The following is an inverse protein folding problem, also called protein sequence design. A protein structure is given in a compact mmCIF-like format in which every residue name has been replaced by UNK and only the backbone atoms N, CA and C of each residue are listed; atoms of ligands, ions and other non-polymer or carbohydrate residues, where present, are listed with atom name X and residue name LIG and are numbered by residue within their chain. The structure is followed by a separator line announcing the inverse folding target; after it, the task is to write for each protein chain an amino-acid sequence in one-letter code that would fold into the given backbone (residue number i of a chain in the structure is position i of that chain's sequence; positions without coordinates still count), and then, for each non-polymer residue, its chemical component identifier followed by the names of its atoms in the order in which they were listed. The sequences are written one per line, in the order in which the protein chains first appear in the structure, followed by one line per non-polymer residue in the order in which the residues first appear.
data_IF_579687719547
#
_entry.id   IF_579687719547
#
_cell.length_a   1.000
_cell.length_b   1.000
_cell.length_c   1.000
_cell.angle_alpha   90.00
_cell.angle_beta   90.00
_cell.angle_gamma   90.00
#
_symmetry.space_group_name_H-M   'P 1'
#
loop_
_entity.id
_entity.type
_entity.pdbx_description
1 polymer ?
#
# COMPACT_ATOMS: atom_id res chain seq x y z
N UNK A 1 2.22 -0.12 26.45
CA UNK A 1 1.78 -0.55 25.03
C UNK A 1 0.62 0.08 24.40
N UNK A 2 1.03 0.71 23.03
CA UNK A 2 -0.10 1.38 22.56
C UNK A 2 -0.99 0.11 21.71
N UNK A 3 -1.57 -0.29 21.56
CA UNK A 3 -2.25 -1.41 20.57
C UNK A 3 -2.22 -0.18 19.78
N UNK A 4 -2.33 -0.99 18.45
CA UNK A 4 -3.10 -0.19 16.77
C UNK A 4 -4.37 -0.63 16.83
N UNK A 5 -5.01 0.55 16.45
CA UNK A 5 -6.61 0.31 16.33
C UNK A 5 -6.41 0.24 15.06
N UNK A 6 -5.63 0.21 13.70
CA UNK A 6 -6.09 0.51 12.27
C UNK A 6 -6.18 -0.96 11.63
N UNK A 7 -7.08 -1.02 10.90
CA UNK A 7 -7.07 -2.32 10.33
C UNK A 7 -6.11 -2.19 8.94
N UNK A 8 -5.30 -3.34 8.56
CA UNK A 8 -4.65 -3.18 7.17
C UNK A 8 -5.73 -4.04 6.17
N UNK A 9 -5.42 -3.64 5.08
CA UNK A 9 -6.44 -5.02 4.30
C UNK A 9 -5.32 -5.28 3.13
N UNK A 10 -5.05 -6.53 2.37
CA UNK A 10 -4.60 -6.66 0.97
C UNK A 10 -5.79 -7.48 0.51
N UNK A 11 -5.86 -6.50 -0.79
CA UNK A 11 -6.47 -6.96 -2.15
C UNK A 11 -5.69 -7.90 -2.85
N UNK A 12 -5.80 -9.39 -3.24
CA UNK A 12 -4.83 -9.74 -3.89
C UNK A 12 -5.97 -10.61 -4.87
N UNK A 13 -5.32 -10.52 -6.28
CA UNK A 13 -6.46 -10.73 -7.24
C UNK A 13 -5.95 -10.85 -9.01
N UNK A 14 -6.91 -11.29 -9.63
CA UNK A 14 -6.73 -11.56 -10.87
C UNK A 14 -6.40 -10.28 -11.42
N UNK A 15 -5.35 -9.96 -12.66
CA UNK A 15 -5.82 -9.08 -13.43
C UNK A 15 -7.05 -8.96 -14.09
N UNK A 16 -7.47 -7.28 -13.74
CA UNK A 16 -8.84 -6.96 -14.60
C UNK A 16 -9.83 -7.31 -13.71
N UNK A 17 -9.85 -7.45 -12.76
CA UNK A 17 -10.96 -7.89 -11.00
C UNK A 17 -11.27 -6.30 -10.21
N UNK A 18 -10.85 -5.44 -11.36
CA UNK A 18 -11.12 -3.69 -10.49
C UNK A 18 -10.87 -3.88 -9.56
N UNK A 19 -9.63 -3.94 -8.77
CA UNK A 19 -9.18 -4.04 -7.36
C UNK A 19 -8.88 -2.34 -7.65
N UNK A 20 -8.03 -1.83 -8.65
CA UNK A 20 -7.29 -0.23 -8.91
C UNK A 20 -8.63 0.33 -8.74
N UNK A 21 -9.99 0.27 -9.17
CA UNK A 21 -11.01 1.10 -9.15
C UNK A 21 -11.71 1.09 -7.61
N UNK A 22 -11.32 -0.24 -6.81
CA UNK A 22 -11.86 0.07 -5.74
C UNK A 22 -10.72 0.91 -4.73
N UNK A 23 -9.77 0.58 -5.03
CA UNK A 23 -8.64 1.49 -4.83
C UNK A 23 -8.53 3.08 -4.64
N UNK A 24 -9.03 3.69 -6.38
CA UNK A 24 -9.39 4.92 -6.38
C UNK A 24 -10.83 5.38 -5.94
N UNK A 25 -12.20 4.39 -5.81
CA UNK A 25 -12.95 4.53 -5.27
C UNK A 25 -12.94 5.14 -3.50
N UNK A 26 -12.19 4.18 -3.05
CA UNK A 26 -11.78 4.46 -1.11
C UNK A 26 -11.19 5.93 -1.49
N UNK A 27 -10.27 6.36 -2.18
CA UNK A 27 -9.23 7.63 -2.49
C UNK A 27 -10.25 8.49 -2.69
N UNK A 28 -11.27 8.39 -2.92
CA UNK A 28 -12.73 9.19 -3.26
C UNK A 28 -13.75 9.43 -2.21
N UNK A 29 -13.66 8.29 -1.50
CA UNK A 29 -14.78 8.35 -0.12
C UNK A 29 -14.45 9.09 0.83
N UNK A 30 -12.90 8.22 1.20
CA UNK A 30 -12.19 8.67 2.87
C UNK A 30 -11.67 9.97 2.79
N UNK A 31 -11.65 10.55 3.87
CA UNK A 31 -11.65 12.26 3.94
C UNK A 31 -10.39 12.25 4.05
N UNK A 32 -9.45 11.68 4.62
CA UNK A 32 -8.22 11.40 4.70
C UNK A 32 -7.68 10.53 3.67
N UNK A 33 -7.07 10.80 2.31
CA UNK A 33 -6.64 9.36 1.90
C UNK A 33 -5.68 9.82 0.70
N UNK A 34 -4.78 8.96 0.41
CA UNK A 34 -3.40 9.13 -0.39
C UNK A 34 -3.23 7.91 -1.47
N UNK A 35 -3.46 8.06 -2.54
CA UNK A 35 -3.31 6.96 -3.27
C UNK A 35 -1.96 6.46 -3.89
N UNK A 36 -1.43 5.73 -4.21
CA UNK A 36 -0.04 5.62 -4.51
C UNK A 36 -0.21 4.29 -5.27
N UNK A 37 0.78 4.33 -6.76
CA UNK A 37 1.45 3.17 -7.51
C UNK A 37 2.66 2.84 -6.01
N UNK A 38 2.82 1.20 -6.08
CA UNK A 38 4.33 0.41 -5.80
C UNK A 38 5.08 1.02 -6.75
N UNK A 39 5.11 1.16 -7.99
CA UNK A 39 6.23 1.19 -9.36
C UNK A 39 6.61 2.74 -9.27
N UNK A 40 6.14 3.92 -8.88
CA UNK A 40 5.65 5.30 -8.52
C UNK A 40 6.25 6.25 -7.41
N UNK A 41 6.20 5.03 -6.48
CA UNK A 41 6.68 5.61 -4.89
C UNK A 41 7.74 4.85 -4.69
N UNK A 42 8.55 5.63 -4.07
CA UNK A 42 9.64 5.42 -3.65
C UNK A 42 10.04 5.64 -2.06
N UNK A 43 10.86 4.92 -1.57
CA UNK A 43 10.57 4.64 0.12
C UNK A 43 10.81 6.08 0.87
N UNK A 44 11.34 7.47 -0.04
CA UNK A 44 11.67 8.47 0.85
C UNK A 44 10.15 8.91 0.09
N UNK A 45 9.17 8.66 -0.70
CA UNK A 45 8.02 9.69 -1.09
C UNK A 45 6.90 8.52 -0.14
N UNK A 46 7.42 7.66 0.07
CA UNK A 46 5.98 6.85 0.96
C UNK A 46 6.54 7.36 2.87
N UNK A 47 7.68 7.43 3.42
CA UNK A 47 7.96 7.85 4.31
C UNK A 47 8.27 9.47 4.56
N UNK A 48 9.42 9.82 4.52
CA UNK A 48 9.71 11.26 4.67
C UNK A 48 10.97 11.62 3.67
N UNK A 49 11.02 12.58 3.41
CA UNK A 49 12.56 13.14 2.61
C UNK A 49 13.02 14.09 3.34
N UNK A 50 14.47 14.36 2.98
CA UNK A 50 15.33 15.36 3.67
C UNK A 50 15.55 16.23 2.21
N UNK A 51 15.11 17.20 1.62
CA UNK A 51 15.66 18.59 0.75
C UNK A 51 16.50 19.45 1.59
N UNK A 52 17.42 20.13 0.73
CA UNK A 52 18.57 21.14 0.90
C UNK A 52 17.76 22.38 0.43
N UNK A 53 17.51 23.43 0.53
CA UNK A 53 17.19 24.59 0.46
C UNK A 53 17.93 25.06 -0.60
N UNK A 54 17.86 25.42 -2.22
CA UNK A 54 19.35 26.31 -2.59
C UNK A 54 19.49 27.34 -1.84
N UNK A 55 18.62 27.94 -1.49
CA UNK A 55 18.64 29.78 -1.05
C UNK A 55 19.14 29.89 0.14
N UNK A 56 18.73 29.10 1.46
CA UNK A 56 19.06 29.26 2.44
C UNK A 56 20.43 28.11 3.16
N UNK A 57 20.57 27.30 2.00
CA UNK A 57 21.44 25.79 2.34
C UNK A 57 21.08 25.24 3.33
N UNK A 58 19.56 25.46 3.95
CA UNK A 58 19.50 24.17 5.60
C UNK A 58 18.77 23.51 4.79
N UNK A 59 18.51 22.24 5.55
CA UNK A 59 17.80 21.05 5.34
C UNK A 59 16.72 21.14 5.94
N UNK A 60 15.13 20.84 5.30
CA UNK A 60 14.14 20.71 5.71
C UNK A 60 13.92 19.26 5.59
N UNK A 61 12.73 19.16 6.29
CA UNK A 61 12.03 17.96 6.34
C UNK A 61 10.82 17.86 5.37
N UNK A 62 10.70 16.95 4.58
CA UNK A 62 8.80 16.69 3.95
C UNK A 62 8.77 15.35 3.83
N UNK A 63 7.42 15.27 4.56
CA UNK A 63 6.34 14.21 4.87
C UNK A 63 6.34 13.50 3.48
N UNK A 64 5.94 12.31 3.24
CA UNK A 64 5.74 11.48 2.50
C UNK A 64 4.03 11.14 2.46
N UNK A 65 3.64 9.95 1.75
CA UNK A 65 2.72 9.60 1.62
C UNK A 65 1.91 9.13 2.93
N UNK A 66 2.82 8.37 3.79
CA UNK A 66 2.21 7.62 4.92
C UNK A 66 2.25 9.07 6.54
N UNK A 67 2.82 9.85 6.15
CA UNK A 67 2.85 10.94 7.23
C UNK A 67 1.62 11.48 6.88
N UNK A 68 1.36 12.25 5.51
CA UNK A 68 0.52 13.22 4.72
C UNK A 68 -0.87 12.62 5.20
N UNK A 69 -1.16 11.17 5.19
CA UNK A 69 -1.92 10.07 5.53
C UNK A 69 -2.37 10.08 6.96
N UNK A 70 -1.61 10.57 7.77
CA UNK A 70 -1.78 10.15 9.30
C UNK A 70 -3.54 10.71 10.05
N UNK A 71 -3.89 9.85 10.48
CA UNK A 71 -5.09 9.06 10.72
C UNK A 71 -6.30 9.11 9.68
N UNK A 72 -5.70 8.64 8.49
CA UNK A 72 -6.65 8.10 7.07
C UNK A 72 -6.40 7.07 7.06
N UNK A 73 -6.14 6.41 5.66
CA UNK A 73 -5.72 5.55 4.69
C UNK A 73 -5.04 5.79 3.75
N UNK A 74 -4.16 5.05 3.55
CA UNK A 74 -3.15 4.97 2.40
C UNK A 74 -3.54 3.51 1.35
N UNK A 75 -3.46 4.18 0.12
CA UNK A 75 -4.19 3.36 -1.41
C UNK A 75 -2.82 3.09 -1.99
N UNK A 76 -2.30 1.94 -1.73
CA UNK A 76 -1.06 1.47 -2.52
C UNK A 76 -1.41 0.27 -3.98
N UNK A 77 -1.66 0.82 -4.76
CA UNK A 77 -2.09 -0.04 -6.00
C UNK A 77 -0.47 -0.72 -6.50
N UNK A 78 -0.29 -1.90 -7.06
CA UNK A 78 0.87 -3.02 -7.48
C UNK A 78 1.37 -3.13 -6.51
N UNK A 79 1.22 -3.43 -5.00
CA UNK A 79 1.93 -3.34 -4.33
C UNK A 79 3.09 -4.33 -4.25
N UNK A 80 2.96 -5.86 -5.25
CA UNK A 80 4.21 -6.81 -5.53
C UNK A 80 4.90 -6.28 -6.79
N UNK A 81 4.89 -4.90 -7.41
CA UNK A 81 5.67 -3.96 -7.92
C UNK A 81 6.93 -3.01 -7.46
N UNK A 82 6.68 -3.10 -6.00
CA UNK A 82 7.79 -2.34 -5.21
C UNK A 82 8.79 -2.85 -5.20
N UNK A 83 9.91 -1.90 -5.09
CA UNK A 83 11.51 -2.52 -4.92
C UNK A 83 11.66 -2.81 -3.02
N UNK A 84 12.66 -3.92 -2.91
CA UNK A 84 12.63 -3.75 -1.36
C UNK A 84 12.85 -2.84 -0.33
N UNK A 85 13.44 -1.99 -0.63
CA UNK A 85 14.39 -0.89 -0.25
C UNK A 85 12.77 -0.38 0.33
N UNK A 86 11.67 -0.03 -0.78
CA UNK A 86 10.57 0.46 -0.01
C UNK A 86 9.53 -0.45 0.87
N UNK A 87 9.80 -1.59 0.62
CA UNK A 87 8.87 -2.50 1.82
C UNK A 87 9.23 -2.33 2.78
N UNK A 88 10.56 -2.21 3.23
CA UNK A 88 11.58 -2.10 4.67
C UNK A 88 10.34 -1.07 4.70
N UNK A 89 10.73 0.15 4.15
CA UNK A 89 10.35 1.51 4.80
C UNK A 89 8.81 1.31 5.20
N UNK A 90 7.47 0.83 4.72
CA UNK A 90 6.34 0.80 5.05
C UNK A 90 6.35 -0.64 5.66
N UNK A 91 7.38 -1.48 5.76
CA UNK A 91 6.93 -2.81 7.18
C UNK A 91 7.30 -1.62 8.13
N UNK A 92 8.48 -1.24 8.60
CA UNK A 92 8.79 -0.13 9.69
C UNK A 92 7.29 0.75 10.45
N UNK A 93 6.59 1.71 9.36
CA UNK A 93 5.39 2.55 9.57
C UNK A 93 4.25 1.53 10.06
N UNK A 94 4.03 -0.02 9.47
CA UNK A 94 3.03 -0.45 9.50
C UNK A 94 2.92 -0.56 10.63
N UNK A 95 4.53 -1.50 11.57
CA UNK A 95 4.36 -1.86 12.58
C UNK A 95 4.61 -1.21 13.67
N UNK A 96 5.35 0.06 14.03
CA UNK A 96 5.51 1.03 14.56
C UNK A 96 4.41 1.97 14.70
N UNK A 97 3.78 2.18 13.73
CA UNK A 97 2.91 3.55 13.27
C UNK A 97 3.53 4.63 13.10
N UNK A 98 5.11 5.26 12.88
CA UNK A 98 5.71 5.89 13.27
C UNK A 98 6.80 5.66 12.39
N UNK A 99 7.18 6.70 11.79
CA UNK A 99 8.43 6.56 10.86
C UNK A 99 9.54 7.57 11.67
N UNK A 100 11.04 6.96 11.77
CA UNK A 100 11.80 7.04 12.40
C UNK A 100 12.97 7.81 11.15
N UNK A 101 13.81 9.00 11.28
CA UNK A 101 13.98 9.77 10.51
C UNK A 101 15.41 10.10 11.11
N UNK A 102 16.52 9.43 10.65
CA UNK A 102 17.49 10.27 11.29
C UNK A 102 18.94 10.71 9.97
N UNK A 103 18.33 11.45 9.11
CA UNK A 103 19.35 12.12 7.99
C UNK A 103 19.98 13.46 7.87
N UNK A 104 21.07 14.15 7.58
CA UNK A 104 21.43 15.37 7.19
C UNK A 104 21.23 16.06 8.52
N UNK A 105 21.82 15.34 9.63
CA UNK A 105 21.77 16.06 11.38
C UNK A 105 20.62 16.52 11.98
N UNK A 106 19.18 16.07 10.91
CA UNK A 106 17.73 15.85 11.37
C UNK A 106 17.58 14.46 12.29
N UNK A 107 17.30 14.78 13.31
CA UNK A 107 16.80 13.43 14.07
C UNK A 107 15.42 13.67 14.60
N UNK A 108 14.33 13.08 13.84
CA UNK A 108 13.20 13.45 14.15
C UNK A 108 11.96 11.63 13.82
N UNK A 109 10.85 12.23 14.83
CA UNK A 109 10.23 10.92 14.67
C UNK A 109 8.77 11.68 14.19
N UNK A 110 8.01 11.06 12.91
CA UNK A 110 6.78 11.29 12.62
C UNK A 110 5.65 10.16 12.70
N UNK A 111 4.83 10.57 13.39
CA UNK A 111 3.34 9.53 13.35
C UNK A 111 2.92 9.48 11.87
N UNK A 112 2.44 8.26 11.54
CA UNK A 112 2.20 7.66 10.48
C UNK A 112 1.14 6.53 10.88
N UNK A 113 0.04 6.88 11.82
CA UNK A 113 -1.25 6.42 12.02
C UNK A 113 -2.11 5.99 10.91
N UNK A 114 -2.04 5.52 9.74
CA UNK A 114 -2.50 5.53 8.81
C UNK A 114 -2.88 3.58 8.80
N UNK A 115 -4.30 3.27 8.37
CA UNK A 115 -4.45 1.99 7.65
C UNK A 115 -3.91 1.85 6.22
N UNK A 116 -3.53 0.73 5.44
CA UNK A 116 -2.69 0.59 4.60
C UNK A 116 -3.95 -0.38 3.88
N UNK A 117 -4.65 0.21 2.90
CA UNK A 117 -4.86 -0.88 1.97
C UNK A 117 -4.57 -0.76 0.51
N UNK A 118 -4.02 -2.22 0.21
CA UNK A 118 -2.89 -2.61 -0.65
C UNK A 118 -3.72 -3.31 -2.00
N UNK A 119 -3.34 -3.19 -2.89
CA UNK A 119 -3.76 -4.29 -4.30
C UNK A 119 -2.52 -4.73 -4.85
N UNK A 120 -2.31 -6.25 -4.76
CA UNK A 120 -1.30 -7.27 -5.18
C UNK A 120 -1.81 -8.17 -6.24
N UNK A 121 -1.31 -7.83 -7.54
CA UNK A 121 -1.59 -9.31 -8.38
C UNK A 121 -0.23 -10.16 -8.15
N UNK A 122 -0.97 -11.90 -7.84
CA UNK A 122 -0.35 -13.03 -7.88
C UNK A 122 1.32 -13.10 -9.00
N UNK A 123 2.27 -13.86 -8.47
CA UNK A 123 3.94 -13.85 -9.84
C UNK A 123 3.10 -14.19 -10.87
N UNK A 124 2.30 -15.37 -11.14
CA UNK A 124 1.94 -15.76 -12.10
C UNK A 124 0.65 -14.95 -13.27
N UNK A 125 0.44 -13.61 -12.69
CA UNK A 125 -0.89 -13.06 -13.24
C UNK A 125 -2.23 -13.90 -12.93
N UNK A 126 -2.19 -15.08 -12.36
CA UNK A 126 -3.33 -16.01 -11.96
C UNK A 126 -2.84 -16.78 -10.54
N UNK A 127 -3.79 -16.75 -9.67
CA UNK A 127 -3.79 -17.45 -8.32
C UNK A 127 -4.19 -18.43 -8.53
N UNK A 128 -2.82 -19.74 -7.90
CA UNK A 128 -2.95 -21.23 -8.30
C UNK A 128 -3.63 -21.16 -6.79
N UNK A 129 -4.49 -22.47 -6.70
CA UNK A 129 -5.47 -22.93 -5.50
C UNK A 129 -4.44 -24.20 -5.41
N UNK A 130 -3.40 -24.83 -5.80
CA UNK A 130 -2.55 -25.98 -5.66
C UNK A 130 -1.31 -25.46 -4.73
N UNK A 131 -1.12 -24.35 -4.94
CA UNK A 131 0.08 -23.39 -4.16
C UNK A 131 -0.36 -22.84 -2.87
N UNK A 132 0.54 -22.31 -1.96
CA UNK A 132 0.01 -22.14 -0.79
C UNK A 132 -0.23 -20.30 -1.18
N UNK A 133 -1.08 -19.54 -0.22
CA UNK A 133 -0.85 -18.08 -0.14
C UNK A 133 0.32 -17.23 -0.06
N UNK A 134 1.49 -18.17 0.47
CA UNK A 134 2.59 -16.78 0.32
C UNK A 134 3.10 -17.99 -0.78
N UNK A 135 3.14 -18.92 -1.46
CA UNK A 135 3.91 -19.01 -2.82
C UNK A 135 3.45 -18.48 -3.88
N UNK A 136 2.12 -18.43 -3.84
CA UNK A 136 0.87 -17.17 -4.78
C UNK A 136 1.80 -16.28 -4.67
N UNK A 137 2.23 -15.01 -3.94
CA UNK A 137 2.76 -14.23 -3.53
C UNK A 137 4.16 -13.66 -3.12
N UNK A 138 4.83 -13.20 -3.84
CA UNK A 138 6.23 -12.58 -3.69
C UNK A 138 6.42 -11.71 -2.58
N UNK A 139 5.87 -11.95 -1.32
CA UNK A 139 5.79 -11.20 -0.26
C UNK A 139 6.79 -11.92 1.15
N UNK A 140 7.45 -11.45 1.73
CA UNK A 140 7.74 -11.94 2.92
C UNK A 140 6.98 -12.17 4.14
N UNK A 141 7.04 -13.36 4.84
CA UNK A 141 5.85 -13.76 6.16
C UNK A 141 5.33 -12.67 6.69
N UNK A 142 7.15 -11.71 7.27
CA UNK A 142 6.60 -10.50 8.50
C UNK A 142 5.79 -9.53 7.72
N UNK A 143 5.32 -9.21 6.25
CA UNK A 143 4.54 -8.52 5.80
C UNK A 143 3.44 -9.36 5.74
N UNK A 144 3.27 -9.97 5.28
CA UNK A 144 1.98 -10.48 5.29
C UNK A 144 1.14 -10.63 6.50
N UNK A 145 1.67 -10.68 7.80
CA UNK A 145 1.43 -11.02 8.92
C UNK A 145 0.88 -9.57 9.71
N UNK A 146 1.50 -8.47 8.87
CA UNK A 146 0.94 -6.92 9.48
C UNK A 146 -0.71 -6.58 8.95
N UNK A 147 -0.67 -7.33 7.50
CA UNK A 147 -2.26 -7.56 6.90
C UNK A 147 -3.21 -8.23 7.95
N UNK A 148 -4.37 -7.40 8.46
CA UNK A 148 -5.33 -8.17 9.49
C UNK A 148 -6.32 -9.08 8.46
N UNK A 149 -6.38 -8.40 7.55
CA UNK A 149 -7.21 -8.88 6.31
C UNK A 149 -7.04 -9.08 4.77
N UNK A 150 -6.74 -10.17 4.29
CA UNK A 150 -6.28 -10.89 3.32
C UNK A 150 -7.49 -11.00 2.10
N UNK A 151 -8.18 -10.73 1.09
CA UNK A 151 -8.85 -10.69 0.20
C UNK A 151 -8.75 -11.22 -1.08
N UNK A 152 -8.48 -12.73 -1.51
CA UNK A 152 -8.60 -13.19 -2.49
C UNK A 152 -9.72 -12.69 -3.33
N UNK A 153 -9.68 -12.16 -4.41
CA UNK A 153 -10.22 -11.67 -6.03
C UNK A 153 -10.08 -12.69 -7.20
N UNK A 154 -10.53 -13.82 -7.32
CA UNK A 154 -10.47 -14.67 -8.47
C UNK A 154 -11.24 -14.57 -9.38
N UNK A 155 -10.81 -14.11 -10.54
CA UNK A 155 -11.73 -14.30 -12.01
C UNK A 155 -12.01 -15.81 -12.24
N UNK A 156 -13.26 -15.61 -11.99
CA UNK A 156 -14.04 -17.22 -12.61
C UNK A 156 -15.00 -17.01 -13.80
N UNK A 157 -14.27 -17.43 -14.88
CA UNK A 157 -14.81 -17.22 -16.31
C UNK A 157 -16.29 -18.29 -16.46
N UNK A 158 -16.98 -17.17 -16.22
CA UNK A 158 -18.68 -17.43 -16.27
C UNK A 158 -19.24 -16.92 -17.49
N UNK A 159 -19.84 -17.08 -18.05
CA UNK A 159 -19.89 -16.45 -19.23
C UNK A 159 -22.11 -15.81 -18.83
N UNK A 160 -22.59 -16.04 -17.96
CA UNK A 160 -23.41 -15.46 -17.13
C UNK A 160 -22.96 -14.37 -16.53
N UNK A 161 -21.64 -14.45 -15.87
CA UNK A 161 -21.37 -13.10 -15.22
C UNK A 161 -20.84 -12.16 -15.92
N UNK A 162 -20.17 -12.50 -16.86
CA UNK A 162 -19.79 -11.93 -18.07
C UNK A 162 -20.85 -10.84 -18.52
N UNK A 163 -21.72 -11.52 -19.32
CA UNK A 163 -23.51 -10.84 -19.75
C UNK A 163 -23.42 -10.09 -18.41
N UNK A 164 -23.85 -10.04 -17.57
CA UNK A 164 -24.14 -9.22 -16.63
C UNK A 164 -23.47 -8.03 -16.42
N UNK A 165 -21.91 -7.86 -16.35
CA UNK A 165 -21.19 -6.83 -16.89
C UNK A 165 -21.26 -6.39 -17.83
N UNK A 166 -20.96 -6.96 -18.83
CA UNK A 166 -21.13 -5.88 -20.19
C UNK A 166 -22.42 -5.49 -20.37
N UNK A 167 -23.54 -6.00 -19.37
CA UNK A 167 -24.90 -5.08 -19.31
C UNK A 167 -24.71 -4.03 -18.60
N UNK A 168 -23.66 -3.91 -17.58
CA UNK A 168 -23.51 -2.79 -16.69
C UNK A 168 -22.43 -1.77 -17.24
N UNK A 169 -21.47 -2.49 -17.89
CA UNK A 169 -20.67 -1.13 -18.76
C UNK A 169 -21.57 -0.70 -19.81
N UNK A 170 -22.65 -0.71 -20.55
CA UNK A 170 -22.64 -0.80 -21.78
C UNK A 170 -24.14 0.48 -21.38
#
# INVERSE_FOLDING_TARGET
MKLRGDINVLLLGDPGTAKSQLLKFVEKAAPISIYTSGKGSSAAGLTASVQRDQSTREFYLEGGAMVLADGGVVCIDEFDKMRAEDRVAIHEAMEQQTISIAKAGITTILNARTSVLAAANPIFGRYDDMKTPGENIDFQTTILSRFDMIFIVKDDHSREKDEKMAKHVL
#
